data_IF_963382886525
#
_entry.id   IF_963382886525
#
_cell.length_a   1.000
_cell.length_b   1.000
_cell.length_c   1.000
_cell.angle_alpha   90.00
_cell.angle_beta   90.00
_cell.angle_gamma   90.00
#
_symmetry.space_group_name_H-M   'P 1'
#
loop_
_entity.id
_entity.type
_entity.pdbx_description
1 polymer ?
#
# COMPACT_ATOMS: atom_id res chain seq x y z
N UNK A 1 -16.51 6.23 -4.78
CA UNK A 1 -16.37 5.95 -3.08
C UNK A 1 -15.13 4.73 -2.61
N UNK A 2 -14.31 5.78 -1.44
CA UNK A 2 -13.36 5.09 -1.09
C UNK A 2 -13.41 4.46 -0.39
N UNK A 3 -14.47 3.55 -0.23
CA UNK A 3 -15.11 2.21 0.76
C UNK A 3 -15.51 0.98 -0.01
N UNK A 4 -15.21 -0.05 0.30
CA UNK A 4 -15.41 -1.23 -1.12
C UNK A 4 -16.41 -2.49 -0.28
N UNK A 5 -17.23 -2.96 -1.29
CA UNK A 5 -18.13 -3.60 -0.58
C UNK A 5 -17.70 -4.98 0.42
N UNK A 6 -16.44 -5.22 0.08
CA UNK A 6 -15.58 -5.98 1.17
C UNK A 6 -15.39 -5.41 2.55
N UNK A 7 -14.95 -3.93 2.76
CA UNK A 7 -14.58 -3.22 3.85
C UNK A 7 -16.15 -2.95 4.50
N UNK A 8 -17.24 -3.24 3.65
CA UNK A 8 -18.56 -3.05 4.57
C UNK A 8 -19.13 -4.45 5.12
N UNK A 9 -18.70 -5.56 4.54
CA UNK A 9 -18.63 -6.91 5.34
C UNK A 9 -17.27 -6.58 6.60
N UNK A 10 -16.59 -6.93 5.77
CA UNK A 10 -15.54 -6.91 7.69
C UNK A 10 -16.13 -5.79 8.15
N UNK A 11 -16.91 -4.79 8.30
CA UNK A 11 -16.67 -3.95 9.16
C UNK A 11 -18.61 -4.42 9.80
N UNK A 12 -19.10 -5.70 9.40
CA UNK A 12 -19.87 -6.59 9.79
C UNK A 12 -21.54 -6.08 9.61
N UNK A 13 -21.64 -5.58 7.88
CA UNK A 13 -23.04 -5.31 7.30
C UNK A 13 -22.95 -6.79 6.08
N UNK A 14 -24.55 -6.68 6.48
CA UNK A 14 -24.61 -8.23 5.39
C UNK A 14 -24.31 -8.05 3.65
N UNK A 15 -24.41 -8.79 3.05
CA UNK A 15 -24.58 -8.47 1.33
C UNK A 15 -25.27 -7.65 1.49
N UNK A 16 -26.54 -8.45 1.52
CA UNK A 16 -27.84 -7.52 1.14
C UNK A 16 -27.95 -5.67 1.18
N UNK A 17 -27.47 -5.30 2.67
CA UNK A 17 -26.90 -3.91 2.51
C UNK A 17 -26.44 -3.26 2.37
N UNK A 18 -24.95 -3.41 1.29
CA UNK A 18 -24.09 -2.88 1.08
C UNK A 18 -24.35 -2.25 -0.20
N UNK A 19 -25.75 -2.32 -0.70
CA UNK A 19 -26.08 -1.86 -1.92
C UNK A 19 -26.55 -0.03 -0.98
N UNK A 20 -27.38 -0.56 -0.03
CA UNK A 20 -27.99 0.81 0.49
C UNK A 20 -27.12 1.62 0.95
N UNK A 21 -26.29 0.83 1.96
CA UNK A 21 -24.95 1.98 2.81
C UNK A 21 -24.21 2.65 1.67
N UNK A 22 -23.87 1.89 0.43
CA UNK A 22 -23.28 3.12 -0.35
C UNK A 22 -23.83 3.76 -0.87
N UNK A 23 -24.93 3.83 -1.39
CA UNK A 23 -25.84 4.79 -1.38
C UNK A 23 -25.56 6.13 -0.58
N UNK A 24 -26.40 5.67 0.81
CA UNK A 24 -26.24 6.54 1.80
C UNK A 24 -25.05 7.55 1.69
N UNK A 25 -23.85 6.39 1.92
CA UNK A 25 -22.24 7.35 1.61
C UNK A 25 -22.33 7.89 0.80
N UNK A 26 -22.43 7.57 -0.47
CA UNK A 26 -22.54 8.41 -1.63
C UNK A 26 -23.55 9.66 -1.76
N UNK A 27 -24.42 9.71 -1.26
CA UNK A 27 -25.36 11.16 -0.98
C UNK A 27 -24.44 11.81 -0.04
N UNK A 28 -24.34 11.32 1.00
CA UNK A 28 -23.04 12.40 2.21
C UNK A 28 -22.24 12.97 1.24
N UNK A 29 -21.65 12.37 0.83
CA UNK A 29 -20.38 12.81 -0.13
C UNK A 29 -20.73 13.91 -1.04
N UNK A 30 -21.79 13.54 -2.04
CA UNK A 30 -22.40 14.25 -2.70
C UNK A 30 -23.01 15.37 -2.19
N UNK A 31 -23.43 15.53 -0.81
CA UNK A 31 -23.77 16.32 -0.56
C UNK A 31 -23.17 17.43 0.32
N UNK A 32 -21.36 17.20 0.31
CA UNK A 32 -20.55 17.81 1.45
C UNK A 32 -20.53 17.98 2.71
N UNK A 33 -21.59 16.76 3.13
CA UNK A 33 -21.82 16.31 4.27
C UNK A 33 -20.90 15.27 4.76
N UNK A 34 -20.25 14.71 4.34
CA UNK A 34 -18.71 13.79 4.65
C UNK A 34 -17.95 13.47 3.82
N UNK A 35 -17.03 13.47 4.24
CA UNK A 35 -15.89 13.46 3.31
C UNK A 35 -15.39 12.09 2.59
N UNK A 36 -15.36 12.07 1.27
CA UNK A 36 -14.60 11.16 0.33
C UNK A 36 -13.28 9.71 0.86
N UNK A 37 -13.26 10.29 2.36
CA UNK A 37 -11.93 9.36 2.99
C UNK A 37 -12.53 8.26 3.67
N UNK A 38 -11.75 7.26 3.73
CA UNK A 38 -11.84 5.56 3.91
C UNK A 38 -12.19 6.07 5.57
N UNK A 39 -11.52 6.43 6.24
CA UNK A 39 -11.34 6.58 7.46
C UNK A 39 -12.71 7.56 8.40
N UNK A 40 -13.00 8.69 7.36
CA UNK A 40 -14.32 9.56 7.44
C UNK A 40 -15.24 8.63 7.52
N UNK A 41 -15.64 8.16 6.52
CA UNK A 41 -16.38 6.92 6.39
C UNK A 41 -16.48 5.96 7.45
N UNK A 42 -15.71 5.57 7.79
CA UNK A 42 -15.67 4.36 8.50
C UNK A 42 -16.02 4.97 10.00
N UNK A 43 -16.09 6.05 10.59
CA UNK A 43 -16.14 6.83 11.35
C UNK A 43 -17.55 7.06 11.28
N UNK A 44 -18.48 7.73 10.77
CA UNK A 44 -19.34 7.89 10.71
C UNK A 44 -20.21 6.34 10.44
N UNK A 45 -19.99 5.25 9.22
CA UNK A 45 -20.87 4.23 9.32
C UNK A 45 -20.87 3.86 11.59
N UNK A 46 -19.99 3.65 12.13
CA UNK A 46 -19.42 3.12 12.99
C UNK A 46 -19.95 3.69 14.62
N UNK A 47 -20.54 5.09 14.27
CA UNK A 47 -21.06 5.60 15.09
C UNK A 47 -22.58 5.34 15.02
N UNK A 48 -23.36 5.72 13.71
CA UNK A 48 -24.41 5.68 12.92
C UNK A 48 -25.08 4.23 13.32
N UNK A 49 -24.29 3.23 12.62
CA UNK A 49 -24.96 1.75 13.33
C UNK A 49 -24.07 0.96 14.39
N UNK A 50 -23.47 1.64 15.22
CA UNK A 50 -22.67 1.42 16.96
C UNK A 50 -21.92 0.27 16.32
N UNK A 51 -21.01 0.15 15.33
CA UNK A 51 -20.20 -0.77 14.82
C UNK A 51 -19.39 -1.32 16.08
N UNK A 52 -18.93 -0.66 17.36
CA UNK A 52 -17.92 -0.43 17.86
C UNK A 52 -16.40 -0.39 17.68
N UNK A 53 -15.36 -0.34 18.42
CA UNK A 53 -14.28 0.52 18.05
C UNK A 53 -13.35 -0.27 17.53
N UNK A 54 -12.66 0.14 16.33
CA UNK A 54 -11.44 -0.33 15.70
C UNK A 54 -9.87 -0.33 16.19
N UNK A 55 -9.30 -1.77 16.19
CA UNK A 55 -8.31 -1.48 16.66
C UNK A 55 -7.22 -0.96 15.21
N UNK A 56 -6.22 -0.14 15.44
CA UNK A 56 -5.61 0.54 14.60
C UNK A 56 -4.13 -0.40 14.46
N UNK A 57 -3.92 -0.77 13.04
CA UNK A 57 -2.97 -1.54 12.85
C UNK A 57 -2.16 -0.60 11.79
N UNK A 58 -0.99 -0.71 11.65
CA UNK A 58 0.36 0.19 10.79
C UNK A 58 1.06 -0.72 10.23
N UNK A 59 1.49 -0.28 9.23
CA UNK A 59 2.46 -1.31 8.60
C UNK A 59 3.08 -0.23 7.47
N UNK A 60 4.48 -0.54 7.30
CA UNK A 60 4.86 0.37 6.16
C UNK A 60 6.25 -0.82 4.87
N UNK A 61 6.40 -0.35 4.03
CA UNK A 61 7.20 -0.85 3.16
C UNK A 61 7.67 -0.24 1.72
N UNK A 62 8.12 -0.47 0.77
CA UNK A 62 8.69 0.16 0.17
C UNK A 62 8.48 -0.47 -1.47
N UNK A 63 8.04 0.12 -2.43
CA UNK A 63 8.15 -0.15 -3.68
C UNK A 63 9.84 0.34 -4.10
N UNK A 64 10.49 -1.07 -4.41
CA UNK A 64 11.92 -1.44 -4.37
C UNK A 64 12.18 -0.96 -5.97
N UNK A 65 13.10 -0.50 -6.38
CA UNK A 65 13.28 -0.29 -7.97
C UNK A 65 15.03 -0.24 -8.36
N UNK A 66 15.39 -0.73 -8.75
CA UNK A 66 16.69 -0.68 -9.52
C UNK A 66 16.93 0.01 -10.58
N UNK A 67 17.30 1.07 -10.20
CA UNK A 67 17.65 1.37 -11.81
C UNK A 67 18.89 0.98 -12.65
N UNK A 68 19.39 -0.02 -12.55
CA UNK A 68 19.80 -0.34 -13.54
C UNK A 68 19.59 -1.69 -14.60
N UNK A 69 18.84 -2.38 -13.82
CA UNK A 69 17.94 -3.12 -14.47
C UNK A 69 16.59 -2.51 -15.06
N UNK A 70 16.28 -1.45 -14.56
CA UNK A 70 14.98 -0.52 -14.77
C UNK A 70 13.84 -1.42 -14.39
N UNK A 71 13.65 -2.42 -13.18
CA UNK A 71 13.48 -3.20 -12.70
C UNK A 71 12.60 -2.62 -11.22
N UNK A 72 11.24 -3.58 -10.79
CA UNK A 72 10.79 -3.55 -9.44
C UNK A 72 10.93 -4.89 -8.95
N UNK A 73 11.25 -4.58 -7.83
CA UNK A 73 11.19 -5.83 -6.56
C UNK A 73 9.66 -6.22 -6.11
N UNK A 74 9.16 -6.96 -6.45
CA UNK A 74 7.65 -7.94 -5.49
C UNK A 74 8.19 -9.36 -4.92
N UNK A 75 7.47 -9.20 -4.29
CA UNK A 75 7.49 -10.83 -3.49
C UNK A 75 6.16 -11.44 -3.14
N UNK A 76 6.05 -12.77 -3.59
CA UNK A 76 4.90 -13.78 -3.10
C UNK A 76 5.23 -13.87 -1.47
N UNK A 77 4.36 -13.33 -0.93
CA UNK A 77 3.31 -14.13 0.59
C UNK A 77 3.05 -15.42 0.30
N UNK A 78 3.05 -15.95 2.07
CA UNK A 78 2.84 -17.37 2.01
C UNK A 78 1.21 -17.90 1.31
N UNK A 79 0.61 -16.54 1.47
CA UNK A 79 -0.87 -16.77 1.50
C UNK A 79 -1.66 -16.56 -0.09
N UNK A 80 -0.26 -16.91 -0.86
CA UNK A 80 -0.14 -16.77 -2.67
C UNK A 80 -0.35 -15.42 -3.15
N UNK A 81 -0.43 -14.09 -2.41
CA UNK A 81 -0.76 -12.35 -2.37
C UNK A 81 0.92 -12.53 -3.45
N UNK A 82 1.08 -11.45 -4.27
CA UNK A 82 1.89 -10.73 -4.67
C UNK A 82 1.99 -9.15 -4.09
N UNK A 83 3.01 -8.93 -3.73
CA UNK A 83 2.65 -7.42 -3.69
C UNK A 83 4.20 -6.88 -3.58
N UNK A 84 4.33 -5.82 -2.73
CA UNK A 84 5.68 -5.24 -2.06
C UNK A 84 5.79 -5.59 -0.72
N UNK A 85 7.07 -5.55 -0.18
CA UNK A 85 7.86 -6.16 1.03
C UNK A 85 7.20 -5.17 2.12
N UNK A 86 7.05 -5.36 2.73
CA UNK A 86 6.12 -4.71 4.15
C UNK A 86 5.77 -5.57 5.40
N UNK A 87 6.15 -4.74 6.53
CA UNK A 87 5.32 -5.06 7.53
C UNK A 87 5.18 -4.15 9.01
N UNK A 88 4.40 -4.53 10.02
CA UNK A 88 4.39 -4.02 11.04
C UNK A 88 5.36 -3.04 11.41
N UNK A 89 4.95 -1.42 12.05
CA UNK A 89 5.66 -0.57 12.85
C UNK A 89 5.66 -1.33 14.05
N UNK A 90 7.09 -1.33 14.50
CA UNK A 90 7.63 -1.55 15.46
C UNK A 90 7.79 -0.30 16.35
N UNK A 91 7.71 -0.49 18.20
CA UNK A 91 8.11 0.51 19.15
C UNK A 91 9.14 1.35 19.12
N UNK A 92 8.98 2.55 18.81
CA UNK A 92 9.96 3.87 18.77
C UNK A 92 10.59 3.90 17.04
N UNK A 93 9.69 2.69 16.11
CA UNK A 93 10.55 3.43 14.79
C UNK A 93 9.56 4.44 14.01
N UNK A 94 10.10 5.10 13.40
CA UNK A 94 9.73 5.97 12.43
C UNK A 94 9.23 5.05 10.92
N UNK A 95 8.25 5.76 10.73
CA UNK A 95 7.71 4.89 9.26
C UNK A 95 8.68 4.78 8.25
N UNK A 96 9.55 5.39 7.70
CA UNK A 96 10.90 4.78 7.02
C UNK A 96 11.93 3.80 7.50
N UNK A 97 12.24 3.93 8.57
CA UNK A 97 12.99 2.97 9.56
C UNK A 97 12.50 1.73 9.56
N UNK A 98 11.13 1.48 9.60
CA UNK A 98 10.23 0.24 9.39
C UNK A 98 9.99 -0.30 7.73
N UNK A 99 10.24 0.41 6.95
CA UNK A 99 9.88 0.18 5.85
C UNK A 99 11.49 -0.20 5.52
N UNK A 100 12.27 0.65 5.87
CA UNK A 100 14.18 0.13 5.64
C UNK A 100 13.78 -1.68 5.67
N UNK A 101 13.58 -1.67 7.28
CA UNK A 101 14.13 -3.08 8.23
C UNK A 101 12.90 -4.34 7.33
N UNK A 102 11.97 -3.91 7.16
CA UNK A 102 11.13 -4.94 6.38
C UNK A 102 11.75 -5.34 5.13
N UNK A 103 12.02 -4.38 4.57
CA UNK A 103 12.44 -4.85 3.12
C UNK A 103 13.69 -5.40 2.95
N UNK A 104 14.34 -5.18 4.40
CA UNK A 104 15.63 -6.08 4.43
C UNK A 104 15.37 -7.53 5.01
N UNK A 105 14.73 -7.58 6.20
CA UNK A 105 13.73 -8.83 6.42
C UNK A 105 13.67 -9.74 5.43
N UNK A 106 12.71 -9.23 4.90
CA UNK A 106 11.47 -10.20 3.56
C UNK A 106 12.32 -10.61 2.28
N UNK A 107 14.04 -9.28 2.76
CA UNK A 107 14.35 -9.45 1.21
C UNK A 107 15.90 -9.78 1.13
N UNK A 108 16.56 -9.21 2.33
CA UNK A 108 17.58 -9.12 2.38
C UNK A 108 17.94 -8.07 1.66
N UNK A 109 17.32 -7.35 0.80
CA UNK A 109 18.28 -5.99 0.36
C UNK A 109 17.97 -4.36 1.01
N UNK A 110 19.34 -4.27 0.88
CA UNK A 110 19.69 -2.67 1.76
C UNK A 110 18.59 -1.59 0.22
N UNK A 111 17.95 -0.72 1.05
CA UNK A 111 17.18 0.51 0.37
C UNK A 111 17.97 1.74 0.53
N UNK A 112 18.38 2.40 -0.28
CA UNK A 112 17.86 4.25 0.30
C UNK A 112 16.46 4.81 -0.25
N UNK A 113 15.94 5.07 0.68
CA UNK A 113 14.55 5.83 0.39
C UNK A 113 14.85 7.52 -0.09
N UNK A 114 13.90 7.12 -1.27
CA UNK A 114 13.57 8.74 -2.24
C UNK A 114 12.81 9.33 -1.38
N UNK A 115 13.24 10.59 -1.17
CA UNK A 115 12.19 11.82 -0.63
C UNK A 115 11.27 12.24 -1.19
N UNK A 116 9.95 12.87 -0.69
CA UNK A 116 9.40 13.08 -1.77
C UNK A 116 7.64 11.92 -2.26
N UNK A 117 8.23 10.94 -1.93
CA UNK A 117 6.94 10.34 -2.37
C UNK A 117 6.95 9.43 -0.76
N UNK A 118 5.39 9.40 -0.75
CA UNK A 118 5.14 8.59 0.76
C UNK A 118 3.11 8.74 -0.15
N UNK A 119 3.18 7.44 0.24
CA UNK A 119 1.43 6.93 -0.10
C UNK A 119 0.91 5.70 0.58
N UNK A 120 -0.12 6.37 0.98
CA UNK A 120 -0.74 5.04 2.11
C UNK A 120 -2.19 4.66 1.71
N UNK A 121 -2.42 3.68 1.66
CA UNK A 121 -3.57 2.43 1.58
C UNK A 121 -4.54 1.79 2.79
N UNK A 122 -5.17 2.16 3.22
CA UNK A 122 -6.32 1.77 4.45
C UNK A 122 -7.30 0.86 3.87
N UNK A 123 -7.55 -0.16 4.86
CA UNK A 123 -8.49 -1.10 4.55
C UNK A 123 -8.61 -1.99 5.62
N UNK A 124 -10.02 -2.75 5.97
CA UNK A 124 -9.92 -3.11 6.91
C UNK A 124 -9.71 -4.89 6.33
N UNK A 125 -8.65 -5.55 6.84
CA UNK A 125 -8.41 -6.87 6.47
C UNK A 125 -9.32 -7.86 7.14
N UNK A 126 -10.59 -7.60 8.17
CA UNK A 126 -10.95 -8.21 9.19
C UNK A 126 -11.76 -7.70 10.00
N UNK A 127 -13.38 -8.10 10.44
CA UNK A 127 -13.85 -7.76 11.38
C UNK A 127 -13.04 -6.42 12.44
N UNK A 128 -12.92 -5.51 13.13
CA UNK A 128 -12.78 -4.85 14.35
C UNK A 128 -11.39 -4.59 14.31
N UNK A 129 -10.71 -4.48 12.53
CA UNK A 129 -9.41 -4.10 12.29
C UNK A 129 -8.96 -3.22 11.41
N UNK A 130 -8.97 -1.80 11.84
CA UNK A 130 -8.33 -1.13 10.83
C UNK A 130 -7.02 -0.66 10.27
N UNK A 131 -6.55 -1.50 9.19
CA UNK A 131 -5.12 -1.57 8.81
C UNK A 131 -4.93 -0.08 7.89
N UNK A 132 -3.82 0.45 7.92
CA UNK A 132 -2.86 1.61 7.52
C UNK A 132 -1.81 0.92 6.63
N UNK A 133 -1.26 0.88 5.40
CA UNK A 133 0.04 0.61 5.13
C UNK A 133 0.93 1.82 3.82
N UNK A 134 1.82 2.15 4.69
CA UNK A 134 2.54 3.58 4.45
C UNK A 134 3.33 2.53 3.39
N UNK A 135 3.80 3.18 1.91
CA UNK A 135 4.89 2.69 0.80
C UNK A 135 5.29 3.96 0.35
N UNK A 136 6.68 3.74 0.84
CA UNK A 136 8.09 4.75 0.15
C UNK A 136 8.41 4.38 -1.15
N UNK A 137 8.96 4.81 -1.49
CA UNK A 137 10.36 4.37 -3.03
C UNK A 137 11.84 3.67 -2.24
N UNK A 138 12.21 3.01 -2.10
CA UNK A 138 13.46 2.72 -2.14
C UNK A 138 14.11 2.04 -3.17
N UNK A 139 15.22 2.52 -3.46
CA UNK A 139 16.15 2.49 -4.10
C UNK A 139 17.28 1.79 -3.97
N UNK A 140 17.64 0.34 -5.21
CA UNK A 140 18.82 -0.43 -4.76
C UNK A 140 19.81 -0.10 -5.67
N UNK A 141 20.53 -1.08 -5.42
CA UNK A 141 22.18 -1.55 -6.96
C UNK A 141 22.10 -3.00 -6.42
N UNK A 142 21.37 -3.91 -5.41
CA UNK A 142 21.53 -5.09 -5.11
C UNK A 142 20.85 -5.80 -5.81
N UNK A 143 21.40 -6.87 -6.64
CA UNK A 143 20.59 -7.85 -7.30
C UNK A 143 20.17 -9.03 -6.79
N UNK A 144 21.14 -9.45 -5.76
CA UNK A 144 21.16 -10.98 -4.95
C UNK A 144 19.59 -10.61 -3.88
N UNK A 145 18.52 -11.55 -4.11
CA UNK A 145 17.75 -11.27 -3.33
C UNK A 145 17.98 -12.85 -2.15
N UNK A 146 17.79 -12.72 -0.71
CA UNK A 146 17.10 -13.66 -0.01
C UNK A 146 16.48 -13.72 1.07
N UNK A 147 15.33 -14.16 0.43
CA UNK A 147 13.93 -14.42 1.01
C UNK A 147 13.67 -14.77 2.68
N UNK A 148 13.04 -14.41 3.45
CA UNK A 148 12.72 -15.10 4.69
C UNK A 148 11.71 -16.52 4.06
N UNK A 149 11.76 -17.46 4.17
CA UNK A 149 11.25 -18.11 3.77
C UNK A 149 9.96 -18.31 5.08
N UNK A 150 9.87 -18.09 6.00
CA UNK A 150 8.87 -17.76 7.05
C UNK A 150 7.65 -17.23 6.44
N UNK A 151 8.00 -15.96 6.16
CA UNK A 151 7.31 -15.11 5.75
C UNK A 151 6.57 -15.18 3.76
N UNK A 152 7.50 -15.21 3.28
CA UNK A 152 7.76 -15.00 1.38
C UNK A 152 7.99 -16.70 0.69
N UNK A 153 7.33 -17.00 -0.02
CA UNK A 153 7.37 -18.13 -0.90
C UNK A 153 8.26 -17.23 -2.21
N UNK A 154 8.38 -16.57 -2.96
CA UNK A 154 8.68 -16.17 -3.92
C UNK A 154 8.95 -14.53 -4.27
N UNK A 155 10.07 -14.51 -5.28
CA UNK A 155 10.15 -13.01 -5.24
C UNK A 155 10.75 -13.40 -7.06
N UNK A 156 10.28 -11.61 -7.39
CA UNK A 156 10.52 -11.53 -8.68
C UNK A 156 11.07 -9.91 -8.87
N UNK A 157 12.36 -9.60 -9.86
CA UNK A 157 12.65 -8.58 -10.22
C UNK A 157 12.05 -8.68 -11.56
N UNK A 158 10.61 -7.23 -11.97
CA UNK A 158 9.97 -7.29 -13.13
C UNK A 158 10.19 -6.13 -13.58
N UNK A 159 9.61 -5.67 -14.62
CA UNK A 159 9.00 -4.76 -15.38
C UNK A 159 7.80 -4.31 -14.70
N UNK A 160 7.32 -2.68 -15.09
CA UNK A 160 6.40 -2.17 -14.33
C UNK A 160 5.09 -2.90 -14.89
N UNK A 161 5.24 -3.24 -16.13
CA UNK A 161 3.62 -4.15 -16.70
C UNK A 161 3.58 -5.77 -16.51
N UNK A 162 4.82 -6.40 -15.87
CA UNK A 162 4.68 -7.14 -15.40
C UNK A 162 4.11 -7.22 -13.56
N UNK A 163 4.85 -6.04 -13.20
CA UNK A 163 4.41 -6.22 -11.91
C UNK A 163 2.55 -5.69 -11.66
N UNK A 164 2.60 -4.44 -12.81
CA UNK A 164 0.88 -4.57 -12.65
C UNK A 164 -0.23 -5.79 -12.78
N UNK A 165 0.04 -7.01 -13.91
CA UNK A 165 -0.48 -8.52 -14.08
C UNK A 165 -0.37 -9.06 -12.59
N UNK A 166 0.88 -8.64 -11.84
CA UNK A 166 1.07 -10.05 -10.87
C UNK A 166 0.46 -9.22 -9.50
N UNK A 167 0.72 -8.14 -9.03
CA UNK A 167 0.22 -7.89 -7.78
C UNK A 167 -1.44 -7.94 -7.92
N UNK A 168 -1.47 -8.76 -6.40
CA UNK A 168 -2.62 -9.14 -6.10
C UNK A 168 -3.95 -8.27 -6.22
N UNK A 169 -3.40 -6.97 -5.07
CA UNK A 169 -4.25 -6.21 -4.52
C UNK A 169 -4.65 -4.30 -5.62
N UNK A 170 -5.24 -4.54 -5.97
CA UNK A 170 -5.77 -2.87 -6.61
C UNK A 170 -4.96 -1.64 -6.06
N UNK A 171 -5.55 -1.56 -4.67
CA UNK A 171 -4.83 -0.22 -4.07
C UNK A 171 -3.22 -0.28 -4.28
N UNK A 172 -2.52 -1.30 -4.18
CA UNK A 172 -1.06 -1.55 -4.29
C UNK A 172 -0.48 -1.09 -6.06
N UNK A 173 -1.31 -1.94 -7.32
CA UNK A 173 -1.08 -1.69 -8.59
C UNK A 173 -1.40 -0.11 -8.53
N UNK A 174 -2.51 0.74 -7.99
CA UNK A 174 -3.08 2.26 -7.79
C UNK A 174 -1.13 2.74 -7.30
N UNK A 175 -0.61 2.59 -6.33
CA UNK A 175 0.72 2.57 -5.48
C UNK A 175 1.65 2.71 -6.75
N UNK A 176 1.49 1.37 -7.07
CA UNK A 176 2.72 1.34 -8.30
C UNK A 176 2.61 2.50 -9.38
N UNK A 177 1.58 2.98 -9.70
CA UNK A 177 1.62 3.65 -11.18
C UNK A 177 1.70 4.47 -10.61
N UNK A 178 1.54 5.72 -9.28
CA UNK A 178 2.13 6.44 -8.84
C UNK A 178 3.50 6.75 -8.43
N UNK A 179 4.37 5.41 -8.04
CA UNK A 179 5.89 5.30 -8.03
C UNK A 179 6.35 5.40 -9.05
N UNK A 180 5.59 4.39 -10.16
CA UNK A 180 6.29 4.70 -11.84
C UNK A 180 6.23 6.04 -12.44
N UNK A 181 5.27 6.95 -11.99
CA UNK A 181 5.42 8.64 -12.36
C UNK A 181 6.49 9.24 -11.58
N UNK A 182 6.55 8.85 -10.19
CA UNK A 182 7.72 9.83 -9.46
C UNK A 182 8.73 9.60 -10.08
N UNK A 183 9.43 8.22 -10.24
CA UNK A 183 10.17 7.58 -10.37
C UNK A 183 10.79 8.39 -11.96
N UNK A 184 10.07 8.09 -12.94
CA UNK A 184 10.51 8.73 -14.52
C UNK A 184 10.77 10.25 -14.26
N UNK A 185 10.04 10.96 -13.39
CA UNK A 185 10.47 12.60 -13.26
C UNK A 185 11.48 12.56 -12.44
N UNK A 186 11.84 11.93 -11.24
CA UNK A 186 13.06 11.91 -10.64
C UNK A 186 14.42 11.37 -11.56
N UNK A 187 13.95 10.34 -11.74
CA UNK A 187 15.32 10.82 -13.53
C UNK A 187 15.37 11.38 -14.39
N UNK A 188 14.33 11.33 -14.68
CA UNK A 188 13.53 12.69 -16.29
C UNK A 188 14.59 14.04 -16.24
N UNK A 189 14.51 14.62 -14.38
CA UNK A 189 14.61 15.82 -14.44
C UNK A 189 16.05 16.09 -14.77
N UNK A 190 17.07 15.50 -14.57
CA UNK A 190 18.66 15.64 -14.41
C UNK A 190 19.07 15.47 -16.08
N UNK A 191 18.04 15.10 -17.18
CA UNK A 191 18.23 15.54 -18.83
C UNK A 191 18.32 17.16 -19.01
N UNK A 192 17.66 17.80 -18.24
CA UNK A 192 17.91 19.34 -18.90
C UNK A 192 18.39 20.02 -18.03
N UNK A 193 19.38 20.16 -17.19
CA UNK A 193 20.61 20.77 -16.42
C UNK A 193 22.22 21.01 -17.66
N UNK A 194 21.90 20.08 -18.72
CA UNK A 194 23.57 20.25 -19.34
C UNK A 194 23.11 20.41 -20.72
N UNK A 195 22.66 21.53 -20.72
CA UNK A 195 23.30 22.63 -22.16
C UNK A 195 22.68 24.17 -21.74
N UNK A 196 23.39 25.12 -20.92
CA UNK A 196 23.72 26.43 -20.65
C UNK A 196 25.02 26.49 -20.88
#
# INVERSE_FOLDING_TARGET
>A
IEISGVDLINLGFHAKEIGKIKNEVYDLILGEELENEKESIITYLSEKYKLGTFKREKSCGAVVYNPDKQAFLIIKMLNGNWGFPKGHTEDNETDIQTAMREVREETGIEIEIVDGFKKSIKYIPFPGVLKEVIFFIGITMEEKVTIDKNEIEDYMWCTYGEALKMITYKPQRDVMDKALKFIKNYYGGDKNDIHG
#
